data_IF_849330809257
#
_entry.id   IF_849330809257
#
_cell.length_a   1.000
_cell.length_b   1.000
_cell.length_c   1.000
_cell.angle_alpha   90.00
_cell.angle_beta   90.00
_cell.angle_gamma   90.00
#
_symmetry.space_group_name_H-M   'P 1'
#
loop_
_entity.id
_entity.type
_entity.pdbx_description
1 polymer ?
#
# COMPACT_ATOMS: atom_id res chain seq x y z
N UNK A 1 7.53 16.84 2.89
CA UNK A 1 5.57 17.12 2.43
C UNK A 1 6.21 18.27 2.28
N UNK A 2 7.20 19.40 1.84
CA UNK A 2 7.63 20.74 1.10
C UNK A 2 7.86 20.89 0.16
N UNK A 3 8.61 19.42 -0.31
CA UNK A 3 9.22 19.15 -1.80
C UNK A 3 7.87 18.79 -2.89
N UNK A 4 6.74 18.54 -2.56
CA UNK A 4 5.39 17.85 -3.16
C UNK A 4 4.99 19.36 -3.03
N UNK A 5 4.99 20.35 -2.08
CA UNK A 5 4.00 21.58 -2.29
C UNK A 5 5.04 22.52 -3.43
N UNK A 6 6.25 22.64 -3.34
CA UNK A 6 6.73 23.25 -4.05
C UNK A 6 7.06 22.90 -5.83
N UNK A 7 6.61 21.66 -6.01
CA UNK A 7 6.31 21.11 -7.39
C UNK A 7 5.15 21.39 -7.98
N UNK A 8 4.33 21.39 -6.73
CA UNK A 8 2.95 22.46 -7.11
C UNK A 8 2.91 24.09 -7.42
N UNK A 9 3.97 24.64 -7.25
CA UNK A 9 4.48 25.49 -6.99
C UNK A 9 3.57 27.15 -6.45
N UNK A 10 3.24 26.14 -5.36
CA UNK A 10 2.83 26.82 -3.73
C UNK A 10 3.56 27.77 -3.38
N UNK A 11 3.04 29.21 -2.82
CA UNK A 11 4.12 29.84 -2.01
C UNK A 11 4.32 29.40 -0.91
N UNK A 12 5.89 30.08 -1.59
CA UNK A 12 6.58 29.82 0.22
C UNK A 12 6.06 29.92 1.54
N UNK A 13 5.35 31.16 1.44
CA UNK A 13 4.74 31.89 2.59
C UNK A 13 3.81 31.05 3.19
N UNK A 14 2.89 29.86 1.97
CA UNK A 14 1.95 29.45 2.44
C UNK A 14 2.43 27.58 3.40
N UNK A 15 3.40 27.72 3.10
CA UNK A 15 4.22 26.85 3.29
C UNK A 15 5.41 26.57 4.77
N UNK A 16 5.62 28.09 4.64
CA UNK A 16 5.91 28.55 6.21
C UNK A 16 4.85 28.85 7.01
N UNK A 17 4.07 28.97 6.90
CA UNK A 17 2.68 29.15 7.55
C UNK A 17 2.12 27.70 8.14
N UNK A 18 1.76 26.86 7.09
CA UNK A 18 1.58 25.70 7.47
C UNK A 18 2.09 25.13 8.39
N UNK A 19 3.61 25.21 8.29
CA UNK A 19 4.79 24.91 8.98
C UNK A 19 4.86 25.44 10.47
N UNK A 20 4.36 26.51 10.61
CA UNK A 20 4.16 27.53 12.08
C UNK A 20 2.86 26.96 12.75
N UNK A 21 2.11 26.72 12.04
CA UNK A 21 0.65 25.93 12.52
C UNK A 21 0.70 24.72 12.90
N UNK A 22 1.95 24.21 12.28
CA UNK A 22 2.07 22.74 13.12
C UNK A 22 1.72 21.51 12.32
N UNK A 23 1.40 22.04 10.69
CA UNK A 23 0.64 20.66 9.85
C UNK A 23 1.59 20.11 9.04
N UNK A 24 1.70 18.81 9.46
CA UNK A 24 2.40 17.87 9.23
C UNK A 24 1.37 16.92 8.39
N UNK A 25 2.24 16.02 7.62
CA UNK A 25 1.80 14.89 6.48
C UNK A 25 0.35 14.27 7.66
N UNK A 26 0.72 13.61 8.55
CA UNK A 26 -0.32 12.97 9.83
C UNK A 26 -1.20 14.44 9.87
N UNK A 27 -1.45 15.03 10.40
CA UNK A 27 -2.06 16.30 10.27
C UNK A 27 -3.11 16.28 9.12
N UNK A 28 -2.53 16.73 7.96
CA UNK A 28 -2.77 16.98 6.54
C UNK A 28 -3.89 15.24 6.65
N UNK A 29 -3.48 14.20 7.02
CA UNK A 29 -4.43 13.37 6.78
C UNK A 29 -5.98 13.43 7.39
N UNK A 30 -5.60 13.51 8.29
CA UNK A 30 -6.74 13.92 9.63
C UNK A 30 -7.44 14.98 9.08
N UNK A 31 -7.03 16.19 8.79
CA UNK A 31 -8.09 17.24 8.10
C UNK A 31 -8.49 16.73 6.76
N UNK A 32 -9.87 17.80 6.94
CA UNK A 32 -10.65 17.51 5.79
C UNK A 32 -10.55 18.67 5.10
N UNK A 33 -10.98 18.65 4.22
CA UNK A 33 -11.12 19.34 2.82
C UNK A 33 -10.76 21.31 2.78
N UNK A 34 -11.76 20.99 3.53
CA UNK A 34 -12.50 23.08 4.11
C UNK A 34 -11.51 23.10 4.74
N UNK A 35 -10.56 22.30 5.86
CA UNK A 35 -9.65 22.89 6.91
C UNK A 35 -8.43 23.34 6.39
N UNK A 36 -8.14 22.20 5.25
CA UNK A 36 -7.20 22.36 4.08
C UNK A 36 -7.09 24.03 3.28
N UNK A 37 -8.27 23.85 2.76
CA UNK A 37 -8.51 24.76 2.08
C UNK A 37 -8.24 26.46 2.14
N UNK A 38 -8.27 26.41 3.98
CA UNK A 38 -7.72 27.66 4.33
C UNK A 38 -6.01 28.10 3.98
N UNK A 39 -5.19 27.15 3.60
CA UNK A 39 -4.18 27.17 3.36
C UNK A 39 -3.83 26.91 1.60
N UNK A 40 -4.66 25.93 0.98
CA UNK A 40 -4.48 25.77 -0.06
C UNK A 40 -5.74 26.17 -1.22
N UNK A 41 -6.03 27.56 -1.60
CA UNK A 41 -7.10 28.05 -2.37
C UNK A 41 -7.64 26.78 -3.32
N UNK A 42 -6.59 26.12 -4.16
CA UNK A 42 -7.14 25.13 -5.01
C UNK A 42 -7.57 23.70 -4.28
N UNK A 43 -9.24 23.46 -4.65
CA UNK A 43 -9.73 22.40 -4.72
C UNK A 43 -8.60 20.98 -4.73
N UNK A 44 -8.32 21.03 -6.32
CA UNK A 44 -7.39 20.35 -6.84
C UNK A 44 -6.26 19.83 -5.56
N UNK A 45 -5.41 20.80 -5.57
CA UNK A 45 -4.42 20.64 -4.65
C UNK A 45 -4.61 20.23 -3.00
N UNK A 46 -5.82 20.79 -2.87
CA UNK A 46 -6.01 19.76 -1.29
C UNK A 46 -6.44 18.26 -2.02
N UNK A 47 -6.94 17.77 -2.91
CA UNK A 47 -7.13 16.73 -2.81
C UNK A 47 -5.68 15.88 -3.15
N UNK A 48 -4.88 16.38 -4.41
CA UNK A 48 -3.81 15.76 -4.34
C UNK A 48 -2.93 15.73 -3.09
N UNK A 49 -3.29 16.49 -2.08
CA UNK A 49 -2.24 16.55 -0.51
C UNK A 49 -2.74 15.63 -0.02
N UNK A 50 -4.03 15.05 0.47
CA UNK A 50 -4.42 14.19 0.69
C UNK A 50 -3.96 12.70 0.34
N UNK A 51 -3.98 12.76 -1.02
CA UNK A 51 -3.61 11.53 -1.76
C UNK A 51 -1.92 11.13 -1.55
N UNK A 52 -0.76 12.17 -1.43
CA UNK A 52 -0.32 11.97 -1.21
C UNK A 52 -0.25 11.69 0.02
N UNK A 53 -0.78 12.32 0.98
CA UNK A 53 -0.31 11.71 2.41
C UNK A 53 -0.52 10.42 2.80
N UNK A 54 -1.99 10.41 2.36
CA UNK A 54 -2.28 8.26 2.22
C UNK A 54 -1.31 7.70 1.53
N UNK A 55 -0.47 7.96 0.69
CA UNK A 55 0.37 7.04 0.08
C UNK A 55 1.54 7.26 0.72
N UNK A 56 2.18 7.96 1.08
CA UNK A 56 3.73 8.23 1.90
C UNK A 56 3.36 6.90 3.33
N UNK A 57 1.83 7.18 3.84
CA UNK A 57 1.72 6.17 5.10
C UNK A 57 1.78 4.80 4.76
N UNK A 58 0.85 4.59 3.50
CA UNK A 58 0.96 3.24 3.20
C UNK A 58 2.29 2.53 2.80
N UNK A 59 2.89 3.46 2.41
CA UNK A 59 4.19 2.97 2.00
C UNK A 59 5.20 2.55 3.21
N UNK A 60 5.16 3.67 4.41
CA UNK A 60 5.93 3.73 5.84
C UNK A 60 5.49 1.98 6.32
N UNK A 61 4.07 1.68 6.31
CA UNK A 61 3.34 0.45 6.31
C UNK A 61 3.46 -0.32 6.04
N UNK A 62 3.75 -0.66 4.50
CA UNK A 62 4.13 -1.18 3.83
C UNK A 62 6.05 -1.42 3.66
N UNK A 63 6.48 -0.73 4.33
CA UNK A 63 8.15 -0.48 4.37
C UNK A 63 8.33 -1.84 5.32
N UNK A 64 7.57 -1.07 6.79
CA UNK A 64 7.76 -1.98 7.80
C UNK A 64 6.99 -3.33 7.98
N UNK A 65 5.77 -3.55 7.38
CA UNK A 65 5.40 -4.63 6.88
C UNK A 65 6.10 -5.84 6.29
N UNK A 66 6.68 -5.58 4.95
CA UNK A 66 7.17 -6.10 4.14
C UNK A 66 8.41 -6.59 4.39
N UNK A 67 9.02 -5.78 5.57
CA UNK A 67 10.80 -5.70 6.17
C UNK A 67 10.20 -7.35 7.35
N UNK A 68 9.56 -7.36 7.63
CA UNK A 68 8.89 -8.15 8.73
C UNK A 68 8.91 -9.19 8.24
N UNK A 69 7.91 -9.37 6.85
CA UNK A 69 7.54 -10.45 6.13
C UNK A 69 8.93 -10.76 5.73
N UNK A 70 9.59 -10.01 5.04
CA UNK A 70 11.23 -10.74 4.23
C UNK A 70 12.06 -11.27 5.50
N UNK A 71 12.09 -10.78 6.66
CA UNK A 71 12.40 -11.05 7.66
C UNK A 71 12.33 -12.47 8.38
N UNK A 72 10.73 -13.11 8.17
CA UNK A 72 9.84 -13.75 8.81
C UNK A 72 10.23 -14.83 7.73
N UNK A 73 10.53 -14.60 6.28
CA UNK A 73 10.84 -15.75 5.76
C UNK A 73 12.32 -16.19 5.35
N UNK A 74 13.26 -15.26 6.05
CA UNK A 74 14.50 -15.39 6.22
C UNK A 74 15.14 -16.25 7.14
N UNK A 75 14.09 -15.96 8.34
CA UNK A 75 14.39 -16.71 9.58
C UNK A 75 14.35 -17.87 9.24
N UNK A 76 12.84 -18.53 9.15
CA UNK A 76 12.36 -19.48 8.54
C UNK A 76 13.18 -20.71 7.40
N UNK A 77 13.84 -19.76 6.31
CA UNK A 77 15.06 -20.87 5.58
C UNK A 77 15.97 -20.83 6.51
N UNK A 78 16.67 -20.01 7.48
CA UNK A 78 17.94 -20.37 8.33
C UNK A 78 17.73 -21.36 9.37
N UNK A 79 16.42 -21.29 9.61
CA UNK A 79 15.71 -22.59 10.72
C UNK A 79 15.62 -24.06 9.86
N UNK A 80 15.36 -23.90 9.17
CA UNK A 80 15.50 -25.22 7.97
C UNK A 80 16.47 -25.60 7.62
N UNK A 81 17.57 -24.32 7.08
CA UNK A 81 19.15 -25.01 6.86
C UNK A 81 20.09 -25.40 8.23
N UNK A 82 19.35 -24.43 9.43
CA UNK A 82 20.38 -25.48 10.39
C UNK A 82 19.17 -26.78 10.40
N UNK A 83 18.27 -27.09 10.69
CA UNK A 83 17.59 -28.50 11.19
C UNK A 83 18.06 -29.30 9.73
N UNK A 84 18.09 -29.41 8.45
CA UNK A 84 18.38 -30.38 7.76
C UNK A 84 20.07 -30.66 7.57
N UNK A 85 20.76 -29.66 8.19
CA UNK A 85 22.35 -30.01 8.75
C UNK A 85 22.57 -31.17 9.58
N UNK A 86 21.29 -31.76 10.64
CA UNK A 86 21.76 -32.35 11.97
C UNK A 86 20.60 -33.71 11.61
N UNK A 87 19.88 -34.01 10.12
CA UNK A 87 19.18 -34.97 9.88
C UNK A 87 19.62 -36.14 8.69
N UNK A 88 20.77 -36.82 8.86
CA UNK A 88 21.14 -37.99 8.06
C UNK A 88 19.34 -39.06 8.41
N UNK A 89 18.15 -38.76 8.24
CA UNK A 89 17.34 -39.71 8.23
C UNK A 89 15.81 -38.72 7.83
N UNK A 90 15.47 -38.69 6.62
CA UNK A 90 13.92 -38.92 6.77
C UNK A 90 13.33 -38.44 4.49
N UNK A 91 14.46 -39.37 3.78
CA UNK A 91 14.25 -39.70 1.96
C UNK A 91 12.86 -40.54 2.85
N UNK A 92 11.72 -40.11 3.00
CA UNK A 92 10.66 -40.69 3.16
C UNK A 92 9.32 -39.59 2.98
N UNK A 93 9.23 -38.97 1.89
CA UNK A 93 7.66 -38.83 1.96
C UNK A 93 8.00 -37.59 0.40
N UNK A 94 8.23 -38.20 -0.57
CA UNK A 94 7.65 -37.91 -2.26
C UNK A 94 6.14 -38.65 -2.12
N UNK A 95 4.89 -37.93 -1.38
CA UNK A 95 3.88 -37.75 -1.50
C UNK A 95 3.32 -36.91 -2.24
N UNK A 96 3.06 -37.17 -3.40
CA UNK A 96 1.98 -36.93 -4.78
C UNK A 96 1.88 -35.01 -4.25
N UNK A 97 2.35 -34.23 -5.15
CA UNK A 97 2.04 -32.50 -4.94
C UNK A 97 0.51 -32.76 -5.31
N UNK A 98 -0.13 -32.48 -4.66
CA UNK A 98 -1.68 -32.09 -5.73
C UNK A 98 -1.47 -30.89 -6.10
N UNK A 99 -1.96 -30.80 -7.25
CA UNK A 99 -1.30 -29.50 -8.29
C UNK A 99 -2.37 -28.27 -7.53
N UNK A 100 -1.36 -27.34 -8.42
CA UNK A 100 -2.39 -26.09 -7.59
C UNK A 100 -3.39 -25.56 -8.20
N UNK A 101 -4.55 -25.76 -6.93
CA UNK A 101 -5.75 -25.86 -6.95
C UNK A 101 -6.27 -24.41 -7.46
N UNK A 102 -5.37 -23.53 -7.48
CA UNK A 102 -5.74 -22.24 -7.41
C UNK A 102 -6.15 -21.75 -8.90
N UNK A 103 -5.55 -22.16 -10.02
CA UNK A 103 -5.78 -21.90 -11.27
C UNK A 103 -6.51 -21.95 -12.04
N UNK A 104 -7.58 -22.55 -11.32
CA UNK A 104 -9.33 -23.11 -12.10
C UNK A 104 -10.41 -22.66 -11.79
N UNK A 105 -10.21 -21.54 -10.84
CA UNK A 105 -11.13 -20.59 -10.97
C UNK A 105 -11.45 -19.58 -11.61
N UNK A 106 -10.61 -19.08 -12.71
CA UNK A 106 -10.69 -18.12 -13.45
C UNK A 106 -11.83 -18.06 -15.03
N UNK A 107 -12.46 -19.27 -14.84
CA UNK A 107 -13.32 -19.52 -16.36
C UNK A 107 -14.47 -19.22 -16.29
N UNK A 108 -15.30 -18.78 -14.90
CA UNK A 108 -16.89 -18.67 -15.09
C UNK A 108 -17.34 -17.68 -14.43
N UNK A 109 -16.62 -16.38 -14.77
CA UNK A 109 -17.13 -14.89 -14.20
C UNK A 109 -17.72 -14.05 -15.37
N UNK A 110 -17.74 -14.75 -16.56
CA UNK A 110 -18.42 -13.21 -18.28
C UNK A 110 -19.25 -13.02 -18.68
N UNK A 111 -20.13 -13.74 -18.29
CA UNK A 111 -21.33 -13.58 -19.05
C UNK A 111 -22.78 -13.25 -18.58
N UNK A 112 -22.96 -12.74 -17.57
CA UNK A 112 -24.09 -11.57 -17.36
C UNK A 112 -24.10 -10.23 -16.91
N UNK A 113 -23.40 -9.47 -17.93
CA UNK A 113 -23.39 -8.25 -17.90
C UNK A 113 -23.68 -7.36 -19.26
N UNK A 114 -24.13 -8.41 -20.16
CA UNK A 114 -24.77 -8.19 -22.05
C UNK A 114 -26.76 -8.74 -22.01
N UNK A 115 -27.16 -8.85 -21.04
CA UNK A 115 -28.33 -9.45 -20.95
C UNK A 115 -29.68 -7.55 -20.75
N UNK A 116 -28.55 -6.46 -20.63
CA UNK A 116 -29.37 -5.39 -19.70
C UNK A 116 -30.11 -4.55 -21.01
N UNK A 117 -29.73 -4.75 -22.42
CA UNK A 117 -30.02 -3.91 -23.18
C UNK A 117 -30.57 -4.68 -24.38
N UNK A 118 -31.50 -5.69 -24.67
CA UNK A 118 -32.44 -5.95 -25.39
C UNK A 118 -33.83 -5.81 -24.05
N UNK A 119 -35.18 -5.25 -24.90
CA UNK A 119 -35.70 -5.33 -23.76
C UNK A 119 -35.82 -3.46 -23.75
N UNK A 120 -36.06 -2.65 -24.95
CA UNK A 120 -36.58 -0.89 -25.30
C UNK A 120 -37.10 -1.87 -26.59
#
# INVERSE_FOLDING_TARGET
MEEFLRHRKISEDIITRMKEDGIDLTVIFMMDVEQLQKYLPRYGDCLAKIADAKQQRTLEDSASSCSDRKRSLRDRLLEKLRATGNRKEHFRRAATQAGNINAKKSLKKSRTWLVKYLWY
#
